data_IF_498643839599
#
_entry.id   IF_498643839599
#
_cell.length_a   1.000
_cell.length_b   1.000
_cell.length_c   1.000
_cell.angle_alpha   90.00
_cell.angle_beta   90.00
_cell.angle_gamma   90.00
#
_symmetry.space_group_name_H-M   'P 1'
#
loop_
_entity.id
_entity.type
_entity.pdbx_description
1 polymer ?
#
# COMPACT_ATOMS: atom_id res chain seq x y z
N UNK A 1 -28.73 -12.69 39.94
CA UNK A 1 -28.82 -13.15 38.30
C UNK A 1 -29.24 -11.64 37.77
N UNK A 2 -28.64 -10.72 37.48
CA UNK A 2 -29.09 -9.30 36.58
C UNK A 2 -29.03 -9.48 35.20
N UNK A 3 -30.93 -9.78 34.70
CA UNK A 3 -30.78 -9.61 33.12
C UNK A 3 -30.27 -8.55 32.60
N UNK A 4 -29.00 -8.52 31.79
CA UNK A 4 -28.86 -7.83 30.84
C UNK A 4 -30.28 -7.35 29.64
N UNK A 5 -30.20 -6.23 29.77
CA UNK A 5 -31.41 -6.03 28.48
C UNK A 5 -30.49 -6.37 27.73
N UNK A 6 -31.82 -7.06 26.59
CA UNK A 6 -31.12 -7.69 25.21
C UNK A 6 -31.22 -7.20 24.21
N UNK A 7 -30.70 -5.77 24.40
CA UNK A 7 -30.67 -4.70 22.73
C UNK A 7 -29.58 -3.55 23.23
N UNK A 8 -29.21 -3.21 24.30
CA UNK A 8 -28.13 -2.08 24.94
C UNK A 8 -26.64 -2.15 24.15
N UNK A 9 -26.17 -3.91 24.72
CA UNK A 9 -24.59 -3.95 24.41
C UNK A 9 -24.73 -5.42 23.61
N UNK A 10 -23.89 -5.51 22.16
CA UNK A 10 -24.03 -6.28 21.32
C UNK A 10 -22.30 -7.10 21.10
N UNK A 11 -21.84 -7.15 22.61
CA UNK A 11 -20.77 -7.41 22.69
C UNK A 11 -19.70 -8.45 21.61
N UNK A 12 -20.41 -9.23 20.36
CA UNK A 12 -19.93 -9.71 19.37
C UNK A 12 -19.72 -8.69 18.26
N UNK A 13 -20.67 -7.38 18.19
CA UNK A 13 -20.01 -6.80 16.89
C UNK A 13 -19.16 -5.62 17.59
N UNK A 14 -18.18 -5.82 16.83
CA UNK A 14 -16.67 -4.94 16.63
C UNK A 14 -16.89 -3.85 15.56
N UNK A 15 -16.97 -2.55 15.65
CA UNK A 15 -16.67 -1.70 14.74
C UNK A 15 -15.19 -0.96 14.89
N UNK A 16 -14.61 -1.30 13.70
CA UNK A 16 -12.89 -0.73 13.77
C UNK A 16 -13.15 0.85 13.64
N UNK A 17 -12.63 1.81 14.52
CA UNK A 17 -12.01 2.86 13.94
C UNK A 17 -11.18 3.59 13.24
N UNK A 18 -10.53 4.18 12.11
CA UNK A 18 -10.17 4.43 10.56
C UNK A 18 -9.24 5.49 11.12
N UNK A 19 -10.00 6.51 11.84
CA UNK A 19 -9.87 7.81 12.44
C UNK A 19 -9.52 8.26 13.78
N UNK A 20 -8.50 8.79 14.16
CA UNK A 20 -8.50 8.82 15.27
C UNK A 20 -9.88 9.51 16.14
N UNK A 21 -10.69 9.22 16.85
CA UNK A 21 -12.05 9.90 18.16
C UNK A 21 -11.47 11.11 18.63
N UNK A 22 -10.36 11.36 18.87
CA UNK A 22 -10.41 12.66 19.80
C UNK A 22 -9.50 14.10 19.08
N UNK A 23 -8.98 14.67 19.35
CA UNK A 23 -8.14 16.07 19.06
C UNK A 23 -6.49 15.13 18.85
N UNK A 24 -6.30 15.05 17.56
CA UNK A 24 -4.58 14.68 17.56
C UNK A 24 -3.30 15.59 16.71
N UNK A 25 -2.86 16.61 17.27
CA UNK A 25 -2.30 17.19 16.32
C UNK A 25 -1.24 16.90 15.13
N UNK A 26 -0.47 15.51 15.66
CA UNK A 26 0.45 15.07 14.73
C UNK A 26 -0.04 14.50 13.11
N UNK A 27 -1.33 13.91 14.00
CA UNK A 27 -2.24 13.14 12.74
C UNK A 27 -2.74 14.43 11.50
N UNK A 28 -3.09 15.53 12.54
CA UNK A 28 -3.86 16.77 11.41
C UNK A 28 -2.56 17.30 10.62
N UNK A 29 -1.25 17.11 11.52
CA UNK A 29 -0.57 17.92 10.35
C UNK A 29 0.18 16.68 9.70
N UNK A 30 0.66 15.81 9.43
CA UNK A 30 1.17 14.43 8.76
C UNK A 30 -0.46 14.68 7.54
N UNK A 31 -1.57 14.48 8.18
CA UNK A 31 -2.49 14.36 7.09
C UNK A 31 -2.73 15.53 6.31
N UNK A 32 -2.17 16.85 6.72
CA UNK A 32 -2.17 17.88 5.79
C UNK A 32 -1.21 18.22 4.87
N UNK A 33 -0.11 17.65 5.80
CA UNK A 33 0.79 17.54 4.42
C UNK A 33 0.94 16.31 3.01
N UNK A 34 0.34 15.31 3.79
CA UNK A 34 0.00 14.55 2.48
C UNK A 34 -1.05 15.13 1.34
N UNK A 35 -2.24 15.60 1.68
CA UNK A 35 -2.83 16.38 1.38
C UNK A 35 -2.22 17.50 0.15
N UNK A 36 -1.55 18.44 0.64
CA UNK A 36 -0.53 19.05 0.18
C UNK A 36 -0.10 18.51 -1.10
N UNK A 37 0.89 17.82 -0.99
CA UNK A 37 1.23 16.96 -1.72
C UNK A 37 0.66 16.43 -3.41
N UNK A 38 -0.51 16.02 -2.67
CA UNK A 38 -1.49 15.05 -3.75
C UNK A 38 -2.36 16.13 -4.29
N UNK A 39 -2.33 17.71 -3.79
CA UNK A 39 -2.85 18.35 -4.87
C UNK A 39 -2.05 19.16 -5.54
N UNK A 40 -0.82 19.07 -5.64
CA UNK A 40 0.71 19.12 -6.47
C UNK A 40 0.17 18.85 -7.71
N UNK A 41 0.46 20.28 -8.67
CA UNK A 41 0.13 19.64 -10.21
C UNK A 41 1.15 18.28 -11.19
N UNK A 42 0.79 17.38 -12.07
CA UNK A 42 1.44 16.92 -12.11
C UNK A 42 3.20 17.60 -12.92
N UNK A 43 4.16 16.94 -12.32
CA UNK A 43 5.26 17.41 -12.81
C UNK A 43 6.63 16.13 -13.06
N UNK A 44 6.97 15.86 -14.40
CA UNK A 44 7.75 14.53 -14.93
C UNK A 44 9.27 14.65 -13.52
N UNK A 45 9.89 15.69 -13.56
CA UNK A 45 10.69 15.98 -12.93
C UNK A 45 10.50 16.03 -11.51
N UNK A 46 9.44 16.12 -10.86
CA UNK A 46 8.81 15.94 -9.21
C UNK A 46 7.66 15.29 -9.22
N UNK A 47 7.87 13.83 -9.53
CA UNK A 47 6.73 12.68 -9.63
C UNK A 47 6.39 12.56 -8.52
N UNK A 48 5.23 12.67 -8.06
CA UNK A 48 4.07 11.84 -6.45
C UNK A 48 4.32 10.50 -6.95
N UNK A 49 4.89 9.88 -5.96
CA UNK A 49 4.81 8.37 -5.72
C UNK A 49 4.58 7.89 -4.65
N UNK A 50 2.98 7.01 -4.60
CA UNK A 50 2.79 6.22 -3.35
C UNK A 50 3.43 4.49 -3.21
N UNK A 51 3.91 4.54 -2.16
CA UNK A 51 4.60 3.29 -1.79
C UNK A 51 3.85 2.22 -0.44
N UNK A 52 3.73 1.34 -0.56
CA UNK A 52 3.27 0.32 0.33
C UNK A 52 3.75 -0.93 0.13
N UNK A 53 3.84 -1.92 1.09
CA UNK A 53 4.21 -3.65 1.51
C UNK A 53 2.69 -4.05 1.81
N UNK A 54 2.52 -5.13 1.09
CA UNK A 54 1.56 -6.33 1.80
C UNK A 54 2.64 -7.51 1.83
N UNK A 55 2.07 -8.43 2.76
CA UNK A 55 2.21 -9.61 2.27
C UNK A 55 1.18 -10.74 2.64
N UNK A 56 1.52 -11.66 1.53
CA UNK A 56 0.44 -13.03 1.27
C UNK A 56 0.87 -14.08 2.03
N UNK A 57 0.25 -15.04 2.49
CA UNK A 57 0.19 -16.04 2.57
C UNK A 57 0.21 -16.85 1.13
N UNK A 58 0.73 -17.89 0.91
CA UNK A 58 0.73 -18.62 -0.02
C UNK A 58 0.12 -20.34 0.44
N UNK A 59 -0.76 -20.18 -0.74
CA UNK A 59 -2.01 -21.34 -0.11
C UNK A 59 -2.12 -22.58 -1.28
N UNK A 60 -1.42 -23.56 -0.40
CA UNK A 60 -1.59 -25.00 -2.01
C UNK A 60 -3.20 -25.78 -1.11
N UNK A 61 -3.53 -26.32 -2.53
CA UNK A 61 -4.73 -27.15 -2.21
C UNK A 61 -4.29 -28.51 -1.64
N UNK A 62 -5.03 -29.19 -0.86
CA UNK A 62 -4.87 -30.53 -0.14
C UNK A 62 -5.46 -31.72 -1.56
N UNK A 63 -6.74 -31.39 -2.05
CA UNK A 63 -7.52 -32.10 -2.80
C UNK A 63 -7.25 -31.37 -4.14
N UNK A 64 -7.22 -31.66 -5.28
CA UNK A 64 -7.64 -31.12 -6.59
C UNK A 64 -9.36 -30.33 -6.88
N UNK A 65 -9.35 -29.41 -7.08
CA UNK A 65 -10.42 -28.43 -6.98
C UNK A 65 -11.98 -29.64 -8.21
N UNK A 66 -12.72 -29.76 -8.02
CA UNK A 66 -14.39 -30.49 -8.63
C UNK A 66 -14.22 -29.36 -9.57
N UNK A 67 -13.76 -29.60 -11.14
CA UNK A 67 -14.21 -28.33 -12.14
C UNK A 67 -15.35 -28.10 -12.35
N UNK A 68 -16.34 -27.12 -12.41
CA UNK A 68 -17.31 -26.68 -13.16
C UNK A 68 -18.36 -27.28 -13.91
N UNK A 69 -19.59 -27.86 -13.64
CA UNK A 69 -19.95 -28.49 -14.86
C UNK A 69 -21.46 -27.99 -15.04
N UNK A 70 -22.23 -27.55 -15.93
CA UNK A 70 -23.90 -27.43 -16.52
C UNK A 70 -24.56 -27.59 -15.15
N UNK A 71 -24.92 -26.12 -14.46
CA UNK A 71 -25.40 -26.36 -12.99
C UNK A 71 -24.65 -26.37 -11.73
N UNK A 72 -23.69 -26.33 -12.00
CA UNK A 72 -22.69 -26.45 -10.73
C UNK A 72 -21.50 -26.34 -10.82
N UNK A 73 -20.90 -25.00 -9.56
CA UNK A 73 -19.86 -24.00 -9.61
C UNK A 73 -19.02 -24.77 -9.59
N UNK A 74 -17.38 -24.60 -9.27
CA UNK A 74 -16.67 -25.31 -9.13
C UNK A 74 -16.52 -25.25 -7.44
N UNK A 75 -16.06 -27.05 -7.31
CA UNK A 75 -15.90 -27.10 -5.58
C UNK A 75 -14.65 -26.71 -5.39
N UNK A 76 -14.10 -26.50 -4.40
CA UNK A 76 -12.55 -26.28 -3.77
C UNK A 76 -13.23 -27.05 -2.26
N UNK A 77 -11.94 -27.56 -2.21
CA UNK A 77 -11.37 -28.11 -0.39
C UNK A 77 -11.70 -26.77 0.44
N UNK A 78 -12.22 -26.64 1.64
CA UNK A 78 -12.09 -26.24 2.80
C UNK A 78 -10.78 -26.66 3.18
N UNK A 79 -9.89 -27.58 3.48
CA UNK A 79 -8.61 -27.55 3.67
C UNK A 79 -7.73 -27.18 2.63
N UNK A 80 -6.63 -26.58 3.51
CA UNK A 80 -5.29 -26.15 2.84
C UNK A 80 -3.78 -26.15 2.98
N UNK A 81 -2.98 -26.13 2.53
CA UNK A 81 -1.76 -26.16 2.83
C UNK A 81 -1.09 -24.89 3.02
N UNK A 82 -0.26 -24.07 3.87
CA UNK A 82 0.89 -23.81 3.46
C UNK A 82 1.94 -23.45 2.92
N UNK A 83 2.39 -22.57 2.43
CA UNK A 83 3.48 -22.95 1.28
C UNK A 83 4.39 -21.92 1.60
N UNK A 84 4.24 -21.29 2.33
CA UNK A 84 5.13 -19.92 2.84
C UNK A 84 4.38 -18.59 2.46
N UNK A 85 5.10 -17.35 2.72
CA UNK A 85 4.54 -16.14 2.63
C UNK A 85 5.29 -15.25 1.38
N UNK A 86 4.40 -14.96 0.85
CA UNK A 86 5.36 -13.70 -0.57
C UNK A 86 5.33 -12.12 0.02
N UNK A 87 6.00 -11.38 -0.39
CA UNK A 87 5.59 -10.09 0.24
C UNK A 87 5.58 -9.09 -1.20
N UNK A 88 5.09 -8.26 -1.07
CA UNK A 88 4.83 -7.68 -2.03
C UNK A 88 5.05 -6.24 -2.20
N UNK A 89 6.13 -5.12 -3.01
CA UNK A 89 6.37 -3.93 -3.10
C UNK A 89 5.58 -3.69 -4.15
N UNK A 90 4.92 -2.19 -3.70
CA UNK A 90 3.61 -1.70 -4.75
C UNK A 90 4.33 -0.14 -4.76
N UNK A 91 4.25 0.43 -6.31
CA UNK A 91 4.75 1.99 -6.34
C UNK A 91 3.38 2.21 -7.22
N UNK A 92 2.77 3.48 -7.20
CA UNK A 92 2.04 3.85 -7.53
C UNK A 92 2.33 5.49 -7.75
N UNK A 93 2.39 5.67 -9.22
CA UNK A 93 2.54 7.18 -9.74
C UNK A 93 1.27 7.42 -10.00
N UNK A 94 0.32 8.26 -9.11
CA UNK A 94 -1.15 8.27 -8.95
C UNK A 94 -1.57 9.02 -10.74
N UNK A 95 -1.04 10.28 -10.52
CA UNK A 95 -1.07 11.19 -11.70
C UNK A 95 -0.65 10.90 -12.83
N UNK A 96 0.50 10.21 -13.08
CA UNK A 96 0.43 9.18 -14.32
C UNK A 96 0.34 8.19 -14.65
N UNK A 97 -0.60 7.33 -14.00
CA UNK A 97 -1.12 6.25 -14.08
C UNK A 97 -0.26 5.49 -14.23
N UNK A 98 0.90 5.26 -13.68
CA UNK A 98 2.05 4.61 -13.78
C UNK A 98 1.74 3.67 -12.17
N UNK A 99 2.22 2.09 -12.19
CA UNK A 99 2.47 1.30 -10.88
C UNK A 99 3.35 0.37 -10.98
N UNK A 100 4.03 0.08 -10.53
CA UNK A 100 5.28 -1.60 -10.60
C UNK A 100 5.03 -2.18 -9.02
N UNK A 101 5.06 -3.06 -9.14
CA UNK A 101 4.85 -4.36 -8.35
C UNK A 101 5.64 -5.16 -8.07
N UNK A 102 6.36 -5.86 -7.18
CA UNK A 102 7.70 -6.57 -7.00
C UNK A 102 7.31 -7.30 -5.96
N UNK A 103 7.59 -8.84 -6.16
CA UNK A 103 6.97 -9.75 -5.21
C UNK A 103 8.98 -10.21 -5.04
N UNK A 104 8.86 -10.39 -3.39
CA UNK A 104 9.78 -11.00 -2.86
C UNK A 104 9.61 -11.82 -2.04
N UNK A 105 10.55 -12.66 -1.32
CA UNK A 105 10.67 -13.49 -0.25
C UNK A 105 10.43 -13.06 1.30
N UNK A 106 11.07 -11.73 1.30
CA UNK A 106 10.92 -10.59 2.45
C UNK A 106 10.19 -9.52 2.24
N UNK A 107 10.40 -8.86 3.03
CA UNK A 107 10.63 -7.08 3.36
C UNK A 107 11.24 -6.17 4.24
N UNK A 108 12.69 -7.28 3.77
CA UNK A 108 13.52 -6.35 5.29
C UNK A 108 13.90 -4.71 4.80
N UNK A 109 14.42 -4.16 5.93
CA UNK A 109 15.37 -2.95 5.44
C UNK A 109 16.43 -3.10 3.93
N UNK A 110 16.48 -4.16 3.60
CA UNK A 110 17.65 -4.03 2.26
C UNK A 110 16.67 -4.54 1.13
N UNK A 111 15.66 -4.81 1.39
CA UNK A 111 14.73 -5.36 0.29
C UNK A 111 14.15 -4.00 -0.38
N UNK A 112 13.96 -2.96 1.07
CA UNK A 112 13.06 -2.05 0.82
C UNK A 112 13.99 -0.70 -0.21
N UNK A 113 15.14 -1.42 0.52
CA UNK A 113 16.73 0.13 -0.49
C UNK A 113 16.85 -0.69 -1.45
N UNK A 114 16.75 -1.54 -1.77
CA UNK A 114 16.74 -1.72 -3.49
C UNK A 114 15.51 -1.70 -4.13
N UNK A 115 14.32 -1.62 -3.64
CA UNK A 115 12.95 -1.16 -3.78
C UNK A 115 12.97 0.17 -4.65
N UNK A 116 13.88 0.75 -3.68
CA UNK A 116 13.98 2.34 -3.72
C UNK A 116 14.84 2.96 -4.73
N UNK A 117 16.07 1.72 -4.57
CA UNK A 117 17.39 2.17 -6.19
C UNK A 117 16.91 1.77 -7.06
N UNK A 118 16.36 0.69 -7.33
CA UNK A 118 15.57 0.53 -8.64
C UNK A 118 14.55 1.68 -9.53
N UNK A 119 13.77 2.07 -8.47
CA UNK A 119 12.91 3.09 -8.63
C UNK A 119 13.95 4.06 -9.20
N UNK A 120 14.55 5.08 -8.37
CA UNK A 120 15.19 5.50 -8.67
C UNK A 120 16.29 5.80 -9.96
N UNK A 121 16.98 5.19 -10.00
CA UNK A 121 17.83 4.66 -11.03
C UNK A 121 17.40 4.13 -12.76
N UNK A 122 15.79 2.98 -12.52
CA UNK A 122 15.52 2.67 -13.57
C UNK A 122 14.37 3.69 -14.33
N UNK A 123 13.31 3.48 -13.26
CA UNK A 123 11.88 4.21 -13.52
C UNK A 123 11.57 5.42 -13.21
N UNK A 124 12.43 6.15 -12.62
CA UNK A 124 12.42 7.77 -12.31
C UNK A 124 13.89 8.41 -12.72
N UNK A 125 14.89 7.41 -13.66
CA UNK A 125 16.37 8.33 -13.63
C UNK A 125 15.90 9.77 -14.50
N UNK A 126 15.43 9.93 -15.20
CA UNK A 126 15.17 11.38 -15.38
C UNK A 126 14.61 12.35 -14.41
N UNK A 127 13.89 11.94 -13.36
CA UNK A 127 13.35 12.93 -12.18
C UNK A 127 14.32 13.50 -11.14
N UNK A 128 14.38 15.00 -10.65
CA UNK A 128 15.16 15.90 -10.40
C UNK A 128 15.26 15.26 -8.57
N UNK A 129 14.10 14.70 -8.61
CA UNK A 129 13.53 14.37 -6.76
C UNK A 129 12.03 13.68 -7.26
N UNK A 130 11.85 12.55 -6.75
CA UNK A 130 10.68 11.43 -6.74
C UNK A 130 10.34 12.12 -4.73
N UNK A 131 9.33 12.51 -5.04
CA UNK A 131 7.74 12.99 -4.05
C UNK A 131 7.81 11.68 -3.90
N UNK A 132 7.86 10.89 -2.33
CA UNK A 132 7.61 9.69 -1.61
C UNK A 132 6.53 9.70 -0.93
N UNK A 133 5.39 9.10 -0.83
CA UNK A 133 4.95 8.90 0.39
C UNK A 133 4.37 7.19 0.40
N UNK A 134 4.52 7.23 1.51
CA UNK A 134 4.79 5.87 2.63
C UNK A 134 3.94 5.83 3.90
N UNK A 135 3.83 5.13 4.41
CA UNK A 135 3.87 4.61 5.91
C UNK A 135 4.64 4.89 6.56
N UNK A 136 5.15 5.31 7.85
CA UNK A 136 6.24 5.31 8.78
C UNK A 136 6.77 4.26 9.43
N UNK A 137 6.55 3.35 8.69
CA UNK A 137 7.43 2.23 9.26
C UNK A 137 8.92 1.90 9.40
N UNK A 138 9.75 1.30 10.40
CA UNK A 138 11.07 1.14 10.94
C UNK A 138 12.03 1.54 9.97
N UNK A 139 11.30 0.75 8.78
CA UNK A 139 12.35 -0.01 7.47
C UNK A 139 12.46 1.24 6.78
N UNK A 140 11.29 2.22 6.61
CA UNK A 140 11.06 2.99 5.53
C UNK A 140 11.68 4.44 5.97
N UNK A 141 12.81 4.68 5.53
CA UNK A 141 13.51 5.50 6.17
C UNK A 141 15.04 5.50 5.26
N UNK A 142 16.03 6.52 5.38
CA UNK A 142 17.35 6.80 4.45
C UNK A 142 17.99 6.03 5.11
N UNK A 143 17.76 5.94 6.34
CA UNK A 143 18.98 5.20 7.26
C UNK A 143 19.17 3.78 6.71
N UNK A 144 17.50 2.74 5.87
CA UNK A 144 18.09 1.82 4.82
C UNK A 144 18.82 1.89 4.17
N UNK A 145 18.86 2.76 3.50
CA UNK A 145 20.27 3.22 2.49
C UNK A 145 21.31 3.33 2.69
N UNK A 146 21.58 3.52 4.08
CA UNK A 146 22.97 3.22 4.47
C UNK A 146 23.62 2.31 5.14
N UNK A 147 22.65 1.22 5.43
CA UNK A 147 22.54 0.00 5.54
C UNK A 147 22.90 -1.28 4.56
N UNK A 148 22.10 -0.81 3.23
CA UNK A 148 22.07 -1.40 1.94
C UNK A 148 23.62 -1.18 0.92
N UNK A 149 23.77 0.13 1.37
CA UNK A 149 24.28 0.80 0.04
C UNK A 149 25.43 0.95 1.07
N UNK A 150 27.33 1.52 0.47
CA UNK A 150 28.14 2.02 0.45
C UNK A 150 27.67 3.83 0.63
N UNK A 151 28.25 4.54 1.69
CA UNK A 151 27.73 5.67 1.98
C UNK A 151 27.88 7.28 1.06
N UNK A 152 28.43 6.90 0.06
CA UNK A 152 28.33 7.87 -1.15
C UNK A 152 26.91 7.31 -1.94
N UNK A 153 26.86 6.32 -2.37
CA UNK A 153 25.62 5.41 -3.30
C UNK A 153 24.26 5.80 -2.06
N UNK A 154 24.34 5.81 -1.29
CA UNK A 154 23.50 6.05 -0.10
C UNK A 154 22.62 7.55 0.07
N UNK A 155 23.95 8.14 -0.02
CA UNK A 155 23.65 9.53 -0.02
C UNK A 155 22.61 10.47 -1.20
N UNK A 156 23.47 9.50 -2.39
CA UNK A 156 22.66 10.03 -4.01
C UNK A 156 21.55 9.60 -4.29
N UNK A 157 21.39 8.43 -3.22
CA UNK A 157 19.94 7.45 -3.65
C UNK A 157 19.00 9.27 -2.46
N UNK A 158 19.33 9.19 -1.15
CA UNK A 158 18.52 10.27 -0.08
C UNK A 158 18.34 11.53 -0.65
N UNK A 159 19.32 12.11 -1.31
CA UNK A 159 19.11 13.02 -2.03
C UNK A 159 17.79 13.42 -3.30
N UNK A 160 17.84 12.33 -3.40
CA UNK A 160 16.76 12.34 -4.95
C UNK A 160 15.17 11.86 -4.42
N UNK A 161 15.09 11.86 -2.87
CA UNK A 161 13.64 11.59 -2.31
C UNK A 161 13.23 13.27 -1.47
N UNK A 162 12.06 12.90 -1.85
CA UNK A 162 11.22 13.87 -0.61
C UNK A 162 10.38 13.05 -0.06
N UNK A 163 10.11 12.46 1.12
CA UNK A 163 9.95 11.57 1.87
C UNK A 163 8.69 12.56 2.89
N UNK A 164 7.22 12.03 2.35
CA UNK A 164 6.30 12.42 3.17
C UNK A 164 5.69 11.21 3.91
N UNK A 165 5.30 11.00 5.43
CA UNK A 165 4.69 10.02 5.92
C UNK A 165 3.08 10.07 6.32
N UNK A 166 2.63 9.05 6.22
CA UNK A 166 1.26 9.21 6.41
C UNK A 166 0.84 9.09 8.03
N UNK A 167 -0.24 9.92 8.21
CA UNK A 167 -0.37 9.51 9.69
C UNK A 167 -0.58 8.17 10.17
N UNK A 168 0.19 7.80 11.82
CA UNK A 168 -0.85 6.78 12.42
C UNK A 168 -2.52 6.54 12.17
N UNK A 169 -2.83 5.39 11.89
CA UNK A 169 -4.50 5.26 11.19
C UNK A 169 -4.68 6.22 10.24
N UNK A 170 -3.57 6.22 9.24
CA UNK A 170 -4.44 7.19 8.13
C UNK A 170 -4.07 6.49 6.83
N UNK A 171 -3.92 5.06 6.91
CA UNK A 171 -3.62 4.60 5.68
C UNK A 171 -4.81 4.61 4.90
N UNK A 172 -5.60 5.47 4.78
CA UNK A 172 -7.16 5.83 3.43
C UNK A 172 -6.19 6.82 3.21
N UNK A 173 -5.46 7.79 3.14
CA UNK A 173 -4.36 8.41 2.75
C UNK A 173 -3.33 7.85 1.85
N UNK A 174 -3.31 6.46 1.98
CA UNK A 174 -1.58 6.12 1.08
C UNK A 174 -2.68 5.29 -0.14
N UNK A 175 -2.28 6.01 -1.20
CA UNK A 175 -2.73 5.76 -2.92
C UNK A 175 -2.46 3.85 -3.25
N UNK A 176 -0.68 3.46 -2.39
CA UNK A 176 -0.67 2.55 -2.93
C UNK A 176 -1.30 1.39 -2.06
N UNK A 177 -2.05 1.43 -0.51
CA UNK A 177 -2.53 0.80 0.15
C UNK A 177 -3.83 0.37 -0.41
N UNK A 178 -4.42 1.55 -1.11
CA UNK A 178 -6.07 1.23 -1.90
C UNK A 178 -5.49 0.14 -3.36
N UNK A 179 -4.38 0.38 -4.23
CA UNK A 179 -3.96 0.07 -4.91
C UNK A 179 -3.18 -1.55 -4.61
N UNK A 180 -2.78 -1.78 -3.72
CA UNK A 180 -2.52 -2.73 -3.08
C UNK A 180 -3.79 -4.12 -2.97
N UNK A 181 -5.15 -2.95 -2.17
CA UNK A 181 -6.38 -3.80 -2.03
C UNK A 181 -7.01 -4.07 -3.53
N UNK A 182 -6.93 -3.08 -4.52
CA UNK A 182 -7.07 -3.31 -6.28
C UNK A 182 -6.52 -4.94 -6.24
N UNK A 183 -5.26 -4.99 -6.11
CA UNK A 183 -4.36 -6.28 -6.69
C UNK A 183 -5.23 -7.24 -6.03
N UNK A 184 -5.58 -7.20 -4.65
CA UNK A 184 -6.01 -8.23 -4.13
C UNK A 184 -7.07 -8.93 -4.18
N UNK A 185 -7.62 -8.18 -4.44
CA UNK A 185 -9.26 -8.63 -5.68
C UNK A 185 -9.36 -8.99 -6.63
N UNK A 186 -8.47 -8.65 -7.51
CA UNK A 186 -8.31 -8.99 -9.05
C UNK A 186 -7.81 -9.66 -9.17
N UNK A 187 -6.46 -10.13 -8.53
CA UNK A 187 -5.38 -11.06 -8.85
C UNK A 187 -5.05 -12.30 -8.01
N UNK A 188 -5.33 -11.45 -6.88
CA UNK A 188 -4.49 -12.77 -5.87
C UNK A 188 -6.04 -13.06 -4.79
N UNK A 189 -7.24 -13.48 -5.29
CA UNK A 189 -8.39 -13.92 -4.70
C UNK A 189 -8.39 -15.10 -4.55
N UNK A 190 -7.77 -15.66 -5.71
CA UNK A 190 -7.85 -17.39 -5.35
C UNK A 190 -6.36 -18.06 -4.48
N UNK A 191 -6.50 -19.12 -4.28
CA UNK A 191 -5.19 -19.64 -3.97
C UNK A 191 -4.03 -19.97 -5.00
N UNK A 192 -2.62 -19.48 -4.32
CA UNK A 192 -1.42 -19.55 -5.00
C UNK A 192 -0.21 -19.75 -4.27
N UNK A 193 0.17 -21.36 -4.82
CA UNK A 193 0.68 -22.19 -4.30
C UNK A 193 2.34 -21.80 -3.90
N UNK A 194 2.75 -21.15 -5.23
CA UNK A 194 4.65 -20.92 -4.95
C UNK A 194 4.40 -19.38 -5.71
N UNK A 195 5.76 -19.09 -5.29
CA UNK A 195 6.26 -17.25 -5.71
C UNK A 195 6.00 -17.62 -7.02
N UNK A 196 6.79 -18.09 -7.98
CA UNK A 196 6.97 -18.22 -8.97
C UNK A 196 5.51 -17.83 -9.98
N UNK A 197 4.26 -18.52 -9.89
CA UNK A 197 2.92 -18.07 -10.25
C UNK A 197 2.16 -17.09 -10.07
N UNK A 198 2.72 -16.53 -8.40
CA UNK A 198 2.44 -15.12 -8.00
C UNK A 198 2.75 -14.01 -8.73
N UNK A 199 4.30 -14.36 -9.22
CA UNK A 199 5.20 -13.33 -9.82
C UNK A 199 4.50 -13.32 -11.64
N UNK A 200 4.14 -14.23 -12.16
CA UNK A 200 3.88 -14.51 -13.14
C UNK A 200 2.31 -13.40 -13.27
N UNK A 201 1.35 -14.00 -12.46
CA UNK A 201 0.11 -13.08 -12.12
C UNK A 201 0.09 -11.89 -12.02
N UNK A 202 1.06 -11.34 -11.57
CA UNK A 202 1.22 -10.12 -10.57
C UNK A 202 1.90 -9.25 -11.69
N UNK A 203 2.49 -9.72 -12.59
CA UNK A 203 3.20 -9.41 -13.30
C UNK A 203 2.56 -9.16 -14.97
N UNK A 204 1.42 -9.69 -15.00
CA UNK A 204 0.23 -9.66 -16.21
C UNK A 204 -0.55 -8.77 -15.51
N UNK A 205 -1.30 -8.78 -14.34
CA UNK A 205 -2.00 -7.98 -13.78
C UNK A 205 -1.15 -6.57 -14.02
N UNK A 206 -0.40 -6.12 -13.60
CA UNK A 206 0.82 -5.24 -13.31
C UNK A 206 0.68 -4.65 -15.02
N UNK A 207 1.03 -4.91 -15.77
CA UNK A 207 0.88 -4.61 -17.33
C UNK A 207 -0.23 -4.24 -17.87
N UNK A 208 -1.45 -5.29 -17.49
CA UNK A 208 -2.71 -4.99 -18.34
C UNK A 208 -3.00 -3.48 -17.37
N UNK A 209 -2.81 -2.80 -16.04
CA UNK A 209 -3.09 -1.48 -15.43
C UNK A 209 -2.21 -0.48 -15.86
N UNK A 210 -1.33 -0.63 -16.34
CA UNK A 210 -0.38 0.64 -16.96
C UNK A 210 -0.88 0.75 -18.37
N UNK A 211 -0.96 -0.40 -19.08
CA UNK A 211 -1.81 -0.03 -20.65
C UNK A 211 -2.87 0.54 -20.21
N UNK A 212 -4.29 0.23 -19.31
CA UNK A 212 -5.10 0.81 -19.39
C UNK A 212 -4.88 2.87 -18.69
N UNK A 213 -3.37 2.93 -18.36
CA UNK A 213 -3.80 4.18 -17.72
C UNK A 213 -4.19 4.71 -16.49
N UNK A 214 -4.92 3.86 -15.67
CA UNK A 214 -5.21 4.02 -14.79
C UNK A 214 -4.64 5.46 -13.45
N UNK A 215 -5.24 6.58 -14.27
CA UNK A 215 -5.13 7.63 -13.16
C UNK A 215 -5.46 7.32 -11.97
N UNK A 216 -5.11 8.37 -10.85
CA UNK A 216 -5.89 8.49 -9.53
C UNK A 216 -5.95 9.91 -9.53
N UNK A 217 -6.53 10.68 -9.18
CA UNK A 217 -6.91 12.13 -9.22
C UNK A 217 -7.45 12.40 -7.91
N UNK A 218 -6.60 12.22 -6.39
CA UNK A 218 -7.52 12.56 -5.55
C UNK A 218 -7.89 14.42 -4.84
N UNK A 219 -8.91 13.70 -5.03
CA UNK A 219 -10.23 15.32 -4.63
C UNK A 219 -10.53 15.56 -3.19
N UNK A 220 -10.20 14.97 -2.21
CA UNK A 220 -10.09 15.65 -0.67
C UNK A 220 -9.01 16.35 -0.67
N UNK A 221 -9.33 17.56 -0.18
CA UNK A 221 -8.55 18.47 0.13
C UNK A 221 -8.48 18.67 1.59
N UNK A 222 -6.73 19.64 1.86
CA UNK A 222 -6.80 20.08 3.26
C UNK A 222 -7.78 21.15 3.80
N UNK A 223 -8.51 21.97 2.96
CA UNK A 223 -10.14 22.58 3.02
C UNK A 223 -11.04 21.66 3.64
N UNK A 224 -11.63 20.21 3.17
CA UNK A 224 -12.49 19.72 3.04
C UNK A 224 -12.07 19.19 4.38
N UNK A 225 -10.86 18.71 4.94
CA UNK A 225 -10.48 17.82 6.01
C UNK A 225 -10.78 18.95 7.03
N UNK A 226 -10.72 19.95 7.37
CA UNK A 226 -10.87 20.85 8.07
C UNK A 226 -11.94 21.19 8.60
N UNK A 227 -12.96 20.99 7.41
CA UNK A 227 -14.82 20.87 7.58
C UNK A 227 -14.83 19.89 8.09
N UNK A 228 -14.91 18.44 7.82
CA UNK A 228 -15.11 17.42 7.85
C UNK A 228 -14.52 16.92 8.93
N UNK A 229 -13.56 17.15 9.53
CA UNK A 229 -12.38 16.22 10.51
C UNK A 229 -12.00 17.16 11.40
N UNK A 230 -13.08 18.43 11.63
CA UNK A 230 -13.01 19.91 12.30
C UNK A 230 -12.74 18.76 14.01
N UNK A 231 -12.94 17.93 14.42
CA UNK A 231 -12.64 17.50 15.64
C UNK A 231 -11.44 17.04 15.96
N UNK A 232 -10.61 16.39 15.21
CA UNK A 232 -9.39 16.04 15.08
C UNK A 232 -8.13 17.29 15.49
N UNK A 233 -8.67 18.53 14.92
CA UNK A 233 -7.98 20.09 15.14
C UNK A 233 -8.14 20.23 16.19
N UNK A 234 -6.93 20.38 16.93
CA UNK A 234 -6.75 21.63 18.39
C UNK A 234 -7.96 22.59 18.62
N UNK A 235 -8.66 22.59 19.64
CA UNK A 235 -9.08 24.26 19.84
C UNK A 235 -8.32 24.89 20.76
N UNK A 236 -8.10 26.16 20.23
CA UNK A 236 -7.58 27.24 20.88
C UNK A 236 -8.43 28.23 21.58
#
# INVERSE_FOLDING_TARGET
>A
MQHFKKNEIKPHLNKYWKIPPDQNASFVAAMEDILEVYARPYNVKFPVVCMDESSVQLIGEVHEPIPAAPGHPVLVDDEYVRKGVASIFMEVEALGGRRKVKITERRTRIDWAHFIKEMLEERYADAEKVVLVMDNLNTHNTASLYTAFPPDEARYLAERLEIHYTPKHGSWLDIAEIELSVLKRQCLAGRIDCIEKMRAEVAAWNTDRNNRQTKVDWQFTTKDARIKLKRLYPKF
#
